data_IF_004867514444
#
_entry.id   IF_004867514444
#
_cell.length_a   1.000
_cell.length_b   1.000
_cell.length_c   1.000
_cell.angle_alpha   90.00
_cell.angle_beta   90.00
_cell.angle_gamma   90.00
#
_symmetry.space_group_name_H-M   'P 1'
#
loop_
_entity.id
_entity.type
_entity.pdbx_description
1 polymer ?
#
# COMPACT_ATOMS: atom_id res chain seq x y z
N UNK A 1 -3.20 4.75 15.70
CA UNK A 1 -2.97 3.69 15.60
C UNK A 1 -3.01 2.61 16.21
N UNK A 2 -4.06 2.86 17.37
CA UNK A 2 -4.80 1.95 17.94
C UNK A 2 -6.00 1.58 17.32
N UNK A 3 -6.59 2.06 16.03
CA UNK A 3 -7.07 1.48 15.30
C UNK A 3 -7.39 0.95 13.76
N UNK A 4 -5.53 0.49 13.31
CA UNK A 4 -5.55 -0.42 12.80
C UNK A 4 -5.17 0.30 11.26
N UNK A 5 -4.52 -0.26 10.55
CA UNK A 5 -3.99 -0.02 9.20
C UNK A 5 -5.23 0.40 8.64
N UNK A 6 -6.06 0.23 8.32
CA UNK A 6 -7.38 0.36 7.44
C UNK A 6 -8.16 1.64 7.55
N UNK A 7 -8.07 2.25 9.23
CA UNK A 7 -8.85 3.65 9.47
C UNK A 7 -7.58 4.49 9.42
N UNK A 8 -6.55 3.97 9.61
CA UNK A 8 -5.08 5.30 8.81
C UNK A 8 -5.29 5.14 7.33
N UNK A 9 -5.51 4.48 6.52
CA UNK A 9 -5.85 4.62 5.09
C UNK A 9 -6.92 5.70 4.56
N UNK A 10 -8.59 5.14 5.60
CA UNK A 10 -9.65 5.64 5.14
C UNK A 10 -9.67 7.01 6.06
N UNK A 11 -8.69 7.81 6.62
CA UNK A 11 -8.41 9.05 6.92
C UNK A 11 -7.44 9.53 5.93
N UNK A 12 -6.48 8.81 5.47
CA UNK A 12 -5.73 9.27 4.28
C UNK A 12 -6.33 9.87 3.05
N UNK A 13 -7.29 8.93 2.96
CA UNK A 13 -8.20 8.79 1.79
C UNK A 13 -9.27 9.93 1.91
N UNK A 14 -9.59 10.55 3.15
CA UNK A 14 -10.27 11.57 3.58
C UNK A 14 -9.62 12.66 3.11
N UNK A 15 -8.38 12.94 3.76
CA UNK A 15 -7.80 14.34 3.76
C UNK A 15 -7.17 14.24 2.24
N UNK A 16 -7.37 13.28 1.36
CA UNK A 16 -6.61 13.74 -0.29
C UNK A 16 -7.91 13.61 -1.12
N UNK A 17 -8.96 13.93 -0.65
CA UNK A 17 -10.34 13.98 -1.31
C UNK A 17 -11.02 15.01 -1.28
N UNK A 18 -10.85 16.05 -0.88
CA UNK A 18 -11.32 17.17 -0.39
C UNK A 18 -13.22 17.77 -0.93
N UNK A 19 -12.91 17.22 -2.52
CA UNK A 19 -14.16 17.10 -3.10
C UNK A 19 -14.97 16.70 -2.45
N UNK A 20 -15.12 15.46 -1.54
CA UNK A 20 -16.47 14.31 -1.13
C UNK A 20 -16.39 14.86 0.18
N UNK A 21 -15.25 15.20 0.79
CA UNK A 21 -15.55 15.37 2.23
C UNK A 21 -15.35 17.34 2.78
N UNK A 22 -16.53 17.16 3.72
CA UNK A 22 -16.26 18.74 4.53
C UNK A 22 -15.12 18.99 4.99
N UNK A 23 -14.68 20.82 4.83
CA UNK A 23 -13.24 21.20 4.93
C UNK A 23 -12.85 20.84 6.78
N UNK A 24 -14.02 20.45 7.56
CA UNK A 24 -12.93 20.03 8.94
C UNK A 24 -12.88 18.86 8.77
N UNK A 25 -13.45 17.68 8.16
CA UNK A 25 -13.12 16.32 8.18
C UNK A 25 -11.60 16.61 7.23
N UNK A 26 -11.48 17.35 6.31
CA UNK A 26 -10.36 16.88 5.27
C UNK A 26 -8.81 17.68 6.52
N UNK A 27 -9.08 18.39 7.18
CA UNK A 27 -8.53 18.81 7.62
C UNK A 27 -8.13 18.54 8.92
N UNK A 28 -8.96 18.11 9.72
CA UNK A 28 -8.50 16.84 11.24
C UNK A 28 -7.50 16.04 10.57
N UNK A 29 -7.89 15.00 9.75
CA UNK A 29 -7.16 13.88 9.26
C UNK A 29 -5.76 14.39 8.18
N UNK A 30 -5.61 15.51 7.70
CA UNK A 30 -4.57 15.45 7.34
C UNK A 30 -2.83 15.49 8.10
N UNK A 31 -2.83 15.58 9.72
CA UNK A 31 -2.07 14.89 10.66
C UNK A 31 -1.97 13.09 10.20
N UNK A 32 -2.81 12.70 9.37
CA UNK A 32 -3.00 11.15 9.37
C UNK A 32 -1.67 10.57 8.16
N UNK A 33 -0.70 11.42 7.69
CA UNK A 33 -0.30 11.42 6.80
C UNK A 33 1.34 10.94 7.39
N UNK A 34 1.72 9.66 6.74
CA UNK A 34 3.05 8.78 6.01
C UNK A 34 3.83 8.21 7.37
N UNK A 35 3.86 8.24 8.61
CA UNK A 35 4.59 7.62 9.28
C UNK A 35 3.79 6.35 10.09
N UNK A 36 4.18 5.18 10.48
CA UNK A 36 3.57 4.19 10.94
C UNK A 36 4.49 3.65 11.83
N UNK A 37 4.85 3.18 12.97
CA UNK A 37 5.72 2.46 13.92
C UNK A 37 6.39 1.62 12.83
N UNK A 38 7.78 1.03 12.82
CA UNK A 38 8.00 0.05 11.80
C UNK A 38 7.78 -1.18 12.59
N UNK A 39 7.41 -2.48 11.79
CA UNK A 39 7.47 -3.50 12.47
C UNK A 39 9.32 -4.04 12.44
N UNK A 40 9.42 -4.91 13.86
CA UNK A 40 10.61 -5.56 13.35
C UNK A 40 11.09 -6.24 12.50
N UNK A 41 12.43 -5.97 11.68
CA UNK A 41 12.95 -6.20 10.85
C UNK A 41 13.15 -7.87 10.63
N UNK A 42 13.04 -8.74 11.49
CA UNK A 42 12.52 -10.35 11.91
C UNK A 42 11.08 -10.85 10.77
N UNK A 43 9.98 -9.87 11.29
CA UNK A 43 8.85 -9.79 10.43
C UNK A 43 8.55 -9.54 9.11
N UNK A 44 9.52 -8.72 8.66
CA UNK A 44 10.03 -8.47 6.90
C UNK A 44 11.32 -9.56 6.35
N UNK A 45 11.63 -10.07 6.88
CA UNK A 45 13.11 -10.98 6.75
C UNK A 45 11.83 -12.60 6.37
N UNK A 46 10.99 -12.50 7.38
CA UNK A 46 10.07 -13.99 7.21
C UNK A 46 8.89 -13.96 5.65
N UNK A 47 8.60 -12.64 5.62
CA UNK A 47 7.88 -12.82 4.21
C UNK A 47 8.79 -12.42 3.45
N UNK A 48 10.18 -11.92 3.53
CA UNK A 48 10.45 -12.16 2.23
C UNK A 48 11.14 -13.58 2.11
N UNK A 49 11.62 -14.17 2.78
CA UNK A 49 11.39 -15.53 2.85
C UNK A 49 10.69 -16.47 2.13
N UNK A 50 9.36 -16.40 2.50
CA UNK A 50 8.38 -16.80 2.04
C UNK A 50 7.67 -16.60 0.44
N UNK A 51 7.82 -14.84 0.36
CA UNK A 51 8.00 -15.13 -0.98
C UNK A 51 8.06 -15.22 -2.19
N UNK A 52 9.71 -14.99 -1.39
CA UNK A 52 11.16 -14.95 -2.82
C UNK A 52 11.50 -16.64 -2.85
N UNK A 53 10.66 -17.68 -2.24
CA UNK A 53 10.79 -19.18 -2.43
C UNK A 53 10.63 -19.65 -3.53
N UNK A 54 10.40 -19.09 -4.36
CA UNK A 54 9.68 -20.09 -5.26
C UNK A 54 10.66 -20.70 -6.36
N UNK A 55 11.97 -20.34 -6.23
CA UNK A 55 12.80 -20.78 -7.00
C UNK A 55 13.95 -21.37 -5.63
N UNK A 56 13.86 -21.57 -5.01
CA UNK A 56 14.52 -22.46 -3.80
C UNK A 56 15.65 -21.44 -3.38
N UNK A 57 16.11 -20.05 -3.40
CA UNK A 57 17.33 -19.60 -3.10
C UNK A 57 17.01 -18.84 -1.77
N UNK A 58 18.06 -18.88 -0.99
CA UNK A 58 17.68 -17.87 0.02
C UNK A 58 18.43 -16.36 -0.05
N UNK A 59 17.74 -15.81 1.30
CA UNK A 59 18.17 -14.22 1.13
C UNK A 59 19.21 -13.86 0.45
N UNK A 60 20.40 -14.18 1.88
CA UNK A 60 21.88 -14.32 0.89
C UNK A 60 22.37 -15.01 -0.13
N UNK A 61 21.42 -15.46 -1.05
CA UNK A 61 21.82 -15.43 -1.95
C UNK A 61 21.35 -14.95 -3.21
N UNK A 62 20.27 -13.77 -2.70
CA UNK A 62 19.48 -13.20 -3.91
C UNK A 62 20.24 -11.72 -3.93
N UNK A 63 20.70 -11.04 -2.20
CA UNK A 63 20.90 -10.12 -1.95
C UNK A 63 22.80 -10.19 -1.43
N UNK A 64 23.59 -9.28 -1.67
CA UNK A 64 24.73 -9.42 -1.16
C UNK A 64 24.32 -8.53 0.52
N UNK A 65 23.83 -7.66 0.95
CA UNK A 65 23.27 -7.30 1.73
C UNK A 65 21.71 -6.30 1.98
N UNK A 66 20.43 -6.28 3.14
CA UNK A 66 20.10 -5.87 3.22
C UNK A 66 19.71 -5.08 4.47
N UNK A 67 19.59 -3.77 4.82
CA UNK A 67 19.35 -3.03 5.90
C UNK A 67 18.20 -3.57 6.37
N UNK A 68 18.29 -3.87 7.99
CA UNK A 68 17.35 -4.12 8.72
C UNK A 68 17.15 -2.68 9.65
N UNK A 69 17.66 -1.70 9.08
CA UNK A 69 16.77 -0.36 9.39
C UNK A 69 15.31 0.17 8.39
N UNK A 70 14.14 -0.06 8.34
CA UNK A 70 13.97 0.59 6.93
C UNK A 70 14.11 2.06 6.79
N UNK A 71 14.53 2.12 5.44
CA UNK A 71 14.23 3.39 4.79
C UNK A 71 13.04 4.39 5.58
N UNK A 72 12.03 3.28 5.03
CA UNK A 72 10.38 4.37 5.13
C UNK A 72 9.33 3.25 5.80
N UNK A 73 8.41 3.58 6.55
CA UNK A 73 7.44 2.80 7.44
C UNK A 73 5.96 3.50 6.70
N UNK A 74 5.15 2.61 5.86
CA UNK A 74 3.66 3.41 5.98
C UNK A 74 2.70 2.12 6.15
N UNK A 75 1.48 2.86 6.45
CA UNK A 75 0.32 2.13 6.77
C UNK A 75 0.28 0.48 6.12
N UNK A 76 0.93 0.07 5.17
CA UNK A 76 0.28 -1.10 4.39
C UNK A 76 1.95 -2.08 4.19
N UNK A 77 3.13 -1.38 3.90
CA UNK A 77 3.82 -1.51 3.39
C UNK A 77 5.68 -1.02 4.59
N UNK A 78 6.50 -1.70 4.25
CA UNK A 78 8.07 -0.78 4.94
C UNK A 78 9.26 -1.19 3.75
N UNK A 79 9.62 -0.51 3.34
CA UNK A 79 10.72 -0.24 2.21
C UNK A 79 12.00 -0.15 3.20
N UNK A 80 12.91 -1.29 2.48
CA UNK A 80 14.35 -1.54 3.24
C UNK A 80 15.45 -1.20 1.88
N UNK A 81 16.80 -0.69 1.87
CA UNK A 81 17.81 -0.68 1.26
C UNK A 81 18.39 -2.68 1.27
N UNK A 82 18.79 -2.59 -0.12
CA UNK A 82 19.59 -3.49 -0.13
C UNK A 82 20.23 -3.71 -1.43
N UNK A 83 21.12 -4.54 -1.56
CA UNK A 83 22.36 -4.62 -2.61
C UNK A 83 22.15 -6.06 -3.16
N UNK A 84 22.08 -5.81 -4.41
CA UNK A 84 22.47 -7.35 -5.42
C UNK A 84 23.81 -7.75 -5.47
N UNK A 85 23.87 -8.55 -5.79
CA UNK A 85 25.61 -9.39 -5.80
C UNK A 85 25.90 -9.11 -6.83
N UNK A 86 25.49 -8.05 -7.70
CA UNK A 86 25.83 -7.51 -9.14
C UNK A 86 25.95 -5.94 -8.74
N UNK A 87 25.76 -5.69 -7.27
CA UNK A 87 26.40 -4.40 -7.24
C UNK A 87 25.41 -3.21 -6.89
N UNK A 88 24.43 -3.71 -7.85
CA UNK A 88 22.68 -2.29 -8.20
C UNK A 88 22.13 -2.37 -6.49
N UNK A 89 22.76 -1.09 -6.20
CA UNK A 89 21.52 -1.03 -5.12
C UNK A 89 19.65 -0.52 -5.11
N UNK A 90 19.20 -1.18 -4.41
CA UNK A 90 17.39 -1.53 -4.34
C UNK A 90 17.10 -1.34 -3.43
N UNK A 91 15.95 -1.05 -3.37
CA UNK A 91 14.87 -0.97 -2.20
C UNK A 91 13.91 -2.13 -2.21
N UNK A 92 13.59 -2.63 -1.38
CA UNK A 92 12.49 -3.94 -1.39
C UNK A 92 11.83 -2.87 -0.78
N UNK A 93 10.00 -2.65 -1.21
CA UNK A 93 8.87 -2.29 -0.97
C UNK A 93 8.45 -3.26 -0.31
N UNK A 94 8.02 -4.16 0.93
CA UNK A 94 8.00 -5.29 1.44
C UNK A 94 5.94 -4.74 2.60
N UNK A 95 5.61 -5.66 1.82
CA UNK A 95 4.02 -5.67 2.55
C UNK A 95 4.02 -6.45 4.01
N UNK A 96 3.52 -5.02 4.31
CA UNK A 96 3.10 -5.91 6.34
C UNK A 96 2.14 -7.34 6.55
N UNK A 97 2.83 -8.48 7.25
CA UNK A 97 2.18 -9.22 7.25
C UNK A 97 0.87 -9.21 7.37
N UNK A 98 -0.19 -9.43 6.66
CA UNK A 98 -2.18 -9.95 6.77
C UNK A 98 -2.33 -8.29 6.62
N UNK A 99 -2.13 -7.58 6.20
CA UNK A 99 -2.47 -6.16 6.15
C UNK A 99 -3.40 -6.26 4.69
N UNK A 100 -3.76 -7.27 3.52
CA UNK A 100 -4.86 -7.01 3.05
C UNK A 100 -6.11 -7.82 3.47
N UNK A 101 -5.48 -9.26 4.33
CA UNK A 101 -7.08 -9.98 5.29
C UNK A 101 -7.10 -8.95 6.48
N UNK A 102 -6.53 -7.87 6.74
CA UNK A 102 -7.50 -7.45 7.86
C UNK A 102 -8.24 -5.81 6.92
N UNK A 103 -7.38 -5.72 6.03
CA UNK A 103 -8.53 -4.70 5.28
C UNK A 103 -9.96 -4.88 4.37
N UNK A 104 -9.66 -6.10 4.07
CA UNK A 104 -11.19 -6.34 3.68
C UNK A 104 -12.11 -7.16 4.36
N UNK A 105 -11.49 -7.41 5.76
CA UNK A 105 -12.58 -7.74 7.13
C UNK A 105 -12.53 -6.63 7.68
N UNK A 106 -12.26 -5.07 7.75
CA UNK A 106 -12.64 -4.27 8.18
C UNK A 106 -13.27 -3.41 7.23
N UNK A 107 -13.02 -3.35 6.12
CA UNK A 107 -13.62 -3.24 4.78
C UNK A 107 -14.85 -3.65 4.83
N UNK A 108 -15.16 -5.13 4.81
CA UNK A 108 -16.61 -5.77 4.52
C UNK A 108 -17.24 -5.58 5.98
N UNK A 109 -17.01 -4.88 7.37
CA UNK A 109 -17.50 -4.39 8.21
C UNK A 109 -18.26 -3.02 7.85
N UNK A 110 -17.43 -2.24 7.51
CA UNK A 110 -17.91 -1.44 7.10
C UNK A 110 -19.20 -0.98 6.51
N UNK A 111 -19.17 -1.78 5.02
CA UNK A 111 -20.39 -1.85 4.06
C UNK A 111 -21.40 -2.91 4.41
N UNK A 112 -20.81 -3.81 5.71
CA UNK A 112 -22.30 -4.89 5.66
C UNK A 112 -23.55 -3.50 6.99
N UNK A 113 -22.61 -3.14 7.82
CA UNK A 113 -23.06 -1.72 9.00
C UNK A 113 -23.67 -0.61 8.10
N UNK A 114 -23.15 -0.37 7.04
CA UNK A 114 -23.80 0.80 5.99
C UNK A 114 -24.99 0.28 5.96
N UNK A 115 -25.02 -0.86 4.85
CA UNK A 115 -26.08 -2.11 3.97
C UNK A 115 -27.65 -1.99 5.21
N UNK A 116 -26.98 -2.40 6.60
CA UNK A 116 -27.93 -2.78 7.32
C UNK A 116 -28.41 -1.20 7.57
N UNK A 117 -27.66 -0.04 7.99
CA UNK A 117 -28.60 1.30 7.98
C UNK A 117 -29.38 1.89 7.50
N UNK A 118 -29.05 1.54 5.99
CA UNK A 118 -30.02 2.17 4.87
C UNK A 118 -31.21 0.76 5.22
N UNK A 119 -31.33 -0.19 5.33
CA UNK A 119 -32.19 -1.16 5.40
C UNK A 119 -32.78 -0.22 6.81
N UNK A 120 -32.70 -0.22 7.87
CA UNK A 120 -33.11 0.08 9.44
C UNK A 120 -33.76 1.76 8.86
N UNK A 121 -33.17 2.71 8.23
CA UNK A 121 -33.33 4.29 8.17
C UNK A 121 -33.86 4.84 6.95
N UNK A 122 -34.72 4.13 6.46
CA UNK A 122 -34.72 4.23 4.72
C UNK A 122 -34.83 5.59 4.23
N UNK A 123 -35.02 6.59 5.49
CA UNK A 123 -35.80 8.26 4.94
C UNK A 123 -34.20 8.59 5.28
N UNK A 124 -33.12 8.40 6.14
CA UNK A 124 -31.97 8.85 5.94
C UNK A 124 -31.41 8.64 4.69
N UNK A 125 -30.54 9.99 4.10
CA UNK A 125 -30.13 9.51 2.58
C UNK A 125 -28.88 9.12 2.61
N UNK A 126 -28.67 7.82 3.83
CA UNK A 126 -27.31 6.70 3.06
C UNK A 126 -27.06 6.63 2.13
N UNK A 127 -27.92 6.66 0.87
CA UNK A 127 -28.24 6.12 -0.35
C UNK A 127 -26.67 6.83 -0.82
N UNK A 128 -25.76 7.64 -0.94
CA UNK A 128 -24.89 8.33 -0.90
C UNK A 128 -23.54 7.98 -0.42
N UNK A 129 -23.46 6.81 1.17
CA UNK A 129 -22.33 6.36 1.55
C UNK A 129 -21.87 5.05 1.16
N UNK A 130 -22.71 4.17 0.97
CA UNK A 130 -22.67 3.07 0.08
C UNK A 130 -21.20 2.95 -0.76
N UNK A 131 -21.93 3.76 -1.87
CA UNK A 131 -20.74 4.21 -3.29
C UNK A 131 -19.41 4.38 -2.96
N UNK A 132 -19.48 5.24 -1.69
CA UNK A 132 -17.93 6.05 -1.29
C UNK A 132 -17.67 5.10 -0.86
N UNK A 133 -18.05 3.63 0.01
CA UNK A 133 -17.47 2.96 0.89
C UNK A 133 -16.74 1.98 0.17
N UNK A 134 -17.19 1.59 -0.94
CA UNK A 134 -17.27 0.51 -2.30
C UNK A 134 -16.00 1.08 -2.60
N UNK A 135 -16.08 2.76 -3.28
CA UNK A 135 -14.69 3.58 -3.64
C UNK A 135 -13.50 3.16 -2.83
N UNK A 136 -13.53 3.40 -1.44
CA UNK A 136 -12.48 3.67 -0.50
C UNK A 136 -11.97 1.99 -0.73
N UNK A 137 -13.25 0.93 -0.85
CA UNK A 137 -12.89 -0.24 -0.67
C UNK A 137 -11.73 -0.85 -1.94
N UNK A 138 -12.52 -0.20 -3.17
CA UNK A 138 -11.33 -0.85 -4.37
C UNK A 138 -9.90 -0.12 -4.11
N UNK A 139 -10.05 1.55 -3.90
CA UNK A 139 -8.70 1.99 -3.93
C UNK A 139 -7.53 1.50 -2.96
N UNK A 140 -8.50 1.12 -1.78
CA UNK A 140 -7.08 0.59 -0.59
C UNK A 140 -6.81 -0.67 -1.41
N UNK A 141 -7.43 -1.95 -1.59
CA UNK A 141 -7.70 -2.66 -1.94
C UNK A 141 -6.36 -2.75 -2.71
N UNK A 142 -6.36 -1.89 -4.42
CA UNK A 142 -5.42 -1.86 -4.93
C UNK A 142 -4.09 -1.64 -4.79
N UNK A 143 -4.09 -0.93 -3.40
CA UNK A 143 -2.55 -0.21 -2.97
C UNK A 143 -1.88 -1.46 -2.97
N UNK A 144 -2.76 -2.89 -2.61
CA UNK A 144 -1.70 -3.55 -1.84
C UNK A 144 -1.33 -4.83 -3.39
N UNK A 145 -1.50 -4.34 -4.16
CA UNK A 145 -1.83 -5.04 -5.48
C UNK A 145 -0.27 -4.55 -6.27
N UNK A 146 1.44 -5.00 -5.48
CA UNK A 146 2.82 -4.75 -6.18
C UNK A 146 2.78 -4.77 -7.36
N UNK A 147 1.97 -6.52 -8.08
CA UNK A 147 2.28 -6.09 -9.51
C UNK A 147 1.80 -5.56 -10.57
N UNK A 148 0.37 -4.96 -9.69
CA UNK A 148 0.24 -4.06 -10.80
C UNK A 148 0.95 -2.39 -10.57
N UNK A 149 1.27 -2.34 -9.56
CA UNK A 149 2.36 -1.15 -9.35
C UNK A 149 3.22 -1.30 -10.37
N UNK A 150 4.01 -2.59 -10.43
CA UNK A 150 5.37 -2.68 -10.71
C UNK A 150 5.10 -2.52 -12.95
N UNK A 151 3.77 -3.00 -12.41
CA UNK A 151 3.09 -2.74 -14.18
C UNK A 151 3.39 -1.16 -14.37
N UNK A 152 2.40 -0.50 -14.26
CA UNK A 152 2.54 0.86 -13.65
C UNK A 152 3.75 1.39 -14.15
N UNK A 153 4.76 1.18 -13.80
CA UNK A 153 6.35 2.16 -13.21
C UNK A 153 6.71 1.41 -14.81
N UNK A 154 6.57 0.12 -15.33
CA UNK A 154 6.85 0.21 -16.81
C UNK A 154 6.11 0.42 -17.77
N UNK A 155 4.92 0.88 -17.35
CA UNK A 155 3.75 1.92 -18.62
C UNK A 155 4.78 2.85 -18.47
N UNK A 156 5.14 3.84 -17.24
CA UNK A 156 5.41 5.10 -17.20
C UNK A 156 7.07 4.97 -17.76
N UNK A 157 7.71 4.20 -17.40
CA UNK A 157 9.31 4.11 -18.47
C UNK A 157 8.72 3.89 -19.77
N UNK A 158 8.20 3.49 -20.47
CA UNK A 158 7.83 3.26 -21.41
C UNK A 158 7.35 4.91 -22.26
N UNK A 159 6.32 5.29 -21.39
CA UNK A 159 5.92 6.75 -21.64
C UNK A 159 6.97 7.34 -22.14
N UNK A 160 8.49 7.65 -20.94
CA UNK A 160 8.87 8.15 -21.02
C UNK A 160 9.60 8.36 -22.01
N UNK A 161 10.17 7.03 -22.60
CA UNK A 161 11.24 6.47 -23.68
C UNK A 161 10.34 7.32 -25.05
N UNK A 162 8.75 7.24 -24.88
CA UNK A 162 8.39 7.46 -26.57
C UNK A 162 8.43 8.56 -26.23
N UNK A 163 8.08 9.79 -25.17
CA UNK A 163 7.95 11.46 -25.22
C UNK A 163 9.11 11.44 -25.43
N UNK A 164 10.56 11.18 -25.30
CA UNK A 164 11.77 12.06 -25.16
C UNK A 164 11.99 12.73 -24.11
N UNK A 165 11.38 11.91 -22.92
CA UNK A 165 11.68 13.12 -21.67
C UNK A 165 12.53 12.79 -21.23
N UNK A 166 14.18 13.25 -20.84
CA UNK A 166 15.14 12.88 -20.14
C UNK A 166 14.88 13.87 -18.60
N UNK A 167 14.21 14.64 -18.25
CA UNK A 167 14.02 15.38 -17.03
C UNK A 167 13.00 14.28 -15.56
N UNK A 168 12.49 13.26 -16.08
CA UNK A 168 11.95 12.57 -15.38
C UNK A 168 12.02 10.91 -15.05
N UNK A 169 13.15 10.59 -13.88
CA UNK A 169 13.32 9.25 -14.02
C UNK A 169 12.29 8.20 -13.80
N UNK A 170 11.99 7.14 -13.96
CA UNK A 170 11.05 5.69 -12.93
C UNK A 170 12.50 4.55 -12.93
N UNK A 171 11.81 4.74 -11.62
CA UNK A 171 12.88 3.12 -11.05
C UNK A 171 12.73 2.22 -11.77
N UNK A 172 13.75 1.46 -12.01
CA UNK A 172 13.69 0.13 -12.45
C UNK A 172 13.39 -1.09 -11.47
N UNK A 173 12.06 -1.73 -12.58
CA UNK A 173 11.29 -3.00 -11.72
C UNK A 173 12.44 -4.49 -11.98
N UNK A 174 12.88 -5.12 -10.83
CA UNK A 174 13.53 -6.62 -10.87
C UNK A 174 11.97 -7.53 -11.32
N UNK A 175 11.97 -8.12 -12.11
CA UNK A 175 10.86 -8.71 -12.44
C UNK A 175 11.02 -9.93 -11.61
N UNK A 176 12.39 -10.60 -11.56
CA UNK A 176 12.37 -12.17 -10.60
C UNK A 176 12.50 -11.78 -9.27
N UNK A 177 12.60 -10.19 -8.79
CA UNK A 177 12.07 -10.17 -7.36
C UNK A 177 11.32 -9.77 -7.24
N UNK A 178 10.17 -9.71 -7.79
CA UNK A 178 8.57 -9.04 -7.65
C UNK A 178 7.42 -10.30 -7.42
N UNK A 179 7.13 -10.22 -6.33
CA UNK A 179 5.88 -11.35 -6.39
C UNK A 179 4.09 -10.74 -6.24
#
# INVERSE_FOLDING_TARGET
>A
EQLGTTYIKIGQFIASTPSLFPREYVEAFQGFLDQTTPLPYSYIAQVLREELAVDGLTLEERFADIEEQPLASASIAQVHVARLHNGDEVVLKVQKPGVETIMQTDLGVLHGVTKLLELLMPSMKFASIAPIIDEIRLRMLAETDFIAEAKNIRDFQQFLSVSGNTRVVAPTVYDELTT
#
